data_IF_028848692659
#
_entry.id   IF_028848692659
#
_cell.length_a   1.000
_cell.length_b   1.000
_cell.length_c   1.000
_cell.angle_alpha   90.00
_cell.angle_beta   90.00
_cell.angle_gamma   90.00
#
_symmetry.space_group_name_H-M   'P 1'
#
loop_
_entity.id
_entity.type
_entity.pdbx_description
1 polymer ?
#
# COMPACT_ATOMS: atom_id res chain seq x y z
N UNK A 1 -12.61 28.79 -12.05
CA UNK A 1 -13.21 28.23 -10.15
C UNK A 1 -13.04 26.94 -10.25
N UNK A 2 -13.30 25.91 -11.04
CA UNK A 2 -13.15 24.27 -10.68
C UNK A 2 -11.61 24.19 -10.35
N UNK A 3 -10.81 25.07 -11.29
CA UNK A 3 -9.20 24.70 -11.14
C UNK A 3 -9.03 24.86 -9.31
N UNK A 4 -9.57 25.93 -8.40
CA UNK A 4 -9.36 26.75 -7.19
C UNK A 4 -9.81 25.52 -6.48
N UNK A 5 -11.35 25.27 -6.81
CA UNK A 5 -12.06 23.96 -5.80
C UNK A 5 -11.24 22.81 -6.09
N UNK A 6 -10.69 22.33 -7.05
CA UNK A 6 -9.98 21.24 -7.10
C UNK A 6 -8.58 21.30 -6.14
N UNK A 7 -7.73 22.03 -6.33
CA UNK A 7 -6.52 22.37 -5.20
C UNK A 7 -6.82 22.41 -3.66
N UNK A 8 -7.75 22.96 -3.42
CA UNK A 8 -8.66 23.59 -2.06
C UNK A 8 -8.85 22.16 -1.92
N UNK A 9 -9.69 21.00 -2.44
CA UNK A 9 -10.07 19.54 -1.86
C UNK A 9 -8.79 19.39 -2.12
N UNK A 10 -7.65 19.04 -2.91
CA UNK A 10 -6.47 18.56 -2.11
C UNK A 10 -5.94 18.71 -1.26
N UNK A 11 -5.87 19.73 -0.19
CA UNK A 11 -5.03 20.33 0.16
C UNK A 11 -5.64 19.76 1.61
N UNK A 12 -7.00 19.91 1.53
CA UNK A 12 -8.13 19.63 2.55
C UNK A 12 -7.89 17.81 2.97
N UNK A 13 -7.60 17.69 1.74
CA UNK A 13 -7.56 15.47 1.66
C UNK A 13 -6.03 15.63 2.38
N UNK A 14 -5.04 15.97 1.73
CA UNK A 14 -3.60 15.57 2.47
C UNK A 14 -3.45 16.55 4.18
N UNK A 15 -4.26 17.28 4.33
CA UNK A 15 -4.15 18.13 5.66
C UNK A 15 -5.25 16.21 6.78
N UNK A 16 -6.31 16.09 6.55
CA UNK A 16 -6.57 14.81 7.03
C UNK A 16 -5.80 13.64 6.88
N UNK A 17 -5.54 13.09 6.16
CA UNK A 17 -4.69 12.33 5.91
C UNK A 17 -3.10 12.52 7.10
N UNK A 18 -2.67 13.58 7.00
CA UNK A 18 -1.32 13.63 7.87
C UNK A 18 -1.97 13.54 9.31
N UNK A 19 -3.00 14.26 9.52
CA UNK A 19 -3.65 14.52 11.28
C UNK A 19 -3.73 12.78 11.31
N UNK A 20 -4.70 11.84 10.62
CA UNK A 20 -4.95 10.77 10.51
C UNK A 20 -3.31 9.43 10.86
N UNK A 21 -2.18 9.92 10.20
CA UNK A 21 -1.39 9.09 10.40
C UNK A 21 -0.69 9.56 11.55
N UNK A 22 -0.35 10.85 12.55
CA UNK A 22 -0.43 11.14 13.39
C UNK A 22 -1.12 10.71 14.67
N UNK A 23 -2.20 10.40 14.54
CA UNK A 23 -3.36 9.79 15.14
C UNK A 23 -2.74 7.83 15.31
N UNK A 24 -2.89 7.44 14.76
CA UNK A 24 -1.77 6.34 14.16
C UNK A 24 -1.01 6.13 14.81
N UNK A 25 0.16 6.94 14.77
CA UNK A 25 1.22 6.64 15.43
C UNK A 25 1.64 7.24 16.83
N UNK A 26 1.06 7.75 17.38
CA UNK A 26 0.93 8.05 18.85
C UNK A 26 -0.20 6.57 19.24
N UNK A 27 -0.67 5.88 18.49
CA UNK A 27 -1.30 4.24 19.36
C UNK A 27 -0.12 3.88 19.27
N UNK A 28 0.90 3.41 17.84
CA UNK A 28 1.89 2.69 17.77
C UNK A 28 2.68 2.93 18.54
N UNK A 29 3.21 4.44 19.12
CA UNK A 29 4.23 4.66 20.09
C UNK A 29 3.78 4.10 21.52
N UNK A 30 3.05 4.03 22.09
CA UNK A 30 2.44 3.79 23.00
C UNK A 30 3.04 2.12 23.32
N UNK A 31 2.34 1.18 22.56
CA UNK A 31 2.66 -0.15 22.53
C UNK A 31 4.12 -0.32 22.07
N UNK A 32 4.93 0.60 21.17
CA UNK A 32 6.62 0.45 20.88
C UNK A 32 7.20 0.74 22.52
N UNK A 33 6.71 1.90 23.44
CA UNK A 33 7.43 2.17 24.75
C UNK A 33 7.08 0.97 25.47
N UNK A 34 6.28 0.21 24.72
CA UNK A 34 5.82 -1.18 25.75
C UNK A 34 6.90 -2.33 25.82
N UNK A 35 6.98 -2.08 24.14
CA UNK A 35 8.05 -3.21 23.34
C UNK A 35 9.54 -2.87 23.98
N UNK A 36 9.45 -1.83 23.79
CA UNK A 36 11.14 -1.26 24.28
C UNK A 36 11.55 -2.01 25.52
N UNK A 37 10.87 -1.29 26.79
CA UNK A 37 10.58 -1.82 28.22
C UNK A 37 10.52 -3.60 28.02
N UNK A 38 10.06 -4.32 27.27
CA UNK A 38 10.13 -5.64 27.65
C UNK A 38 10.99 -6.75 26.45
N UNK A 39 12.03 -5.69 26.00
CA UNK A 39 12.65 -6.35 25.19
C UNK A 39 13.46 -7.24 25.57
N UNK A 40 13.66 -7.72 26.98
CA UNK A 40 14.22 -8.80 27.77
C UNK A 40 13.63 -10.02 27.73
N UNK A 41 12.10 -9.82 27.90
CA UNK A 41 10.90 -10.88 27.77
C UNK A 41 10.83 -11.13 26.67
N UNK A 42 11.06 -12.26 25.94
CA UNK A 42 10.64 -12.15 24.77
C UNK A 42 9.22 -12.70 24.61
N UNK A 43 8.76 -12.92 25.21
CA UNK A 43 7.09 -13.51 25.14
C UNK A 43 6.30 -11.94 25.08
N UNK A 44 6.74 -10.98 26.07
CA UNK A 44 5.60 -9.60 26.10
C UNK A 44 6.04 -8.79 24.95
N UNK A 45 7.46 -8.94 24.92
CA UNK A 45 8.27 -8.39 23.23
C UNK A 45 7.32 -8.55 22.20
N UNK A 46 7.35 -9.90 21.91
CA UNK A 46 6.26 -10.59 20.72
C UNK A 46 4.73 -10.09 20.22
N UNK A 47 4.29 -10.16 22.01
CA UNK A 47 2.88 -9.81 22.04
C UNK A 47 2.77 -8.25 21.39
N UNK A 48 3.56 -8.02 21.93
CA UNK A 48 3.77 -5.99 21.51
C UNK A 48 3.57 -6.03 20.25
N UNK A 49 4.75 -6.51 19.61
CA UNK A 49 5.23 -6.75 18.11
C UNK A 49 3.81 -6.91 17.28
N UNK A 50 3.07 -8.36 17.86
CA UNK A 50 1.76 -8.40 17.17
C UNK A 50 0.62 -7.56 17.25
N UNK A 51 0.69 -6.98 18.09
CA UNK A 51 -0.24 -5.47 18.35
C UNK A 51 0.20 -4.40 17.31
N UNK A 52 1.57 -3.78 17.42
CA UNK A 52 2.26 -2.57 16.62
C UNK A 52 2.02 -3.71 15.20
N UNK A 53 2.34 -4.55 14.68
CA UNK A 53 2.02 -4.86 13.11
C UNK A 53 0.10 -5.08 13.14
N UNK A 54 -0.68 -5.12 13.97
CA UNK A 54 -1.93 -5.36 13.56
C UNK A 54 -2.34 -3.66 14.11
N UNK A 55 -1.82 -2.61 14.62
CA UNK A 55 -2.20 -1.45 14.38
C UNK A 55 -2.00 -0.86 12.82
N UNK A 56 -0.26 -1.20 12.61
CA UNK A 56 0.08 -0.92 11.28
C UNK A 56 -0.82 -1.71 9.84
N UNK A 57 -1.37 -2.52 10.47
CA UNK A 57 -1.66 -3.56 8.68
C UNK A 57 -2.93 -2.50 8.92
N UNK A 58 -4.03 -2.22 9.99
CA UNK A 58 -5.57 -1.71 10.18
C UNK A 58 -5.18 -0.01 9.39
N UNK A 59 -4.00 0.36 9.66
CA UNK A 59 -4.22 1.77 9.27
C UNK A 59 -3.36 1.64 7.72
N UNK A 60 -2.73 1.32 7.01
CA UNK A 60 -2.74 0.73 5.13
C UNK A 60 -3.74 -0.13 5.04
N UNK A 61 -4.81 -1.02 5.97
CA UNK A 61 -6.23 -1.33 5.46
C UNK A 61 -7.38 -0.70 5.28
N UNK A 62 -7.07 0.92 6.31
CA UNK A 62 -8.35 1.50 6.18
C UNK A 62 -7.89 2.69 4.47
N UNK A 63 -6.90 2.41 4.44
CA UNK A 63 -6.40 3.30 3.13
C UNK A 63 -6.93 2.77 1.93
N UNK A 64 -6.94 1.40 2.02
CA UNK A 64 -7.38 0.41 0.74
C UNK A 64 -8.93 0.67 0.33
N UNK A 65 -10.14 0.57 2.05
CA UNK A 65 -11.04 1.18 1.58
C UNK A 65 -11.55 2.42 0.92
N UNK A 66 -10.91 3.24 1.65
CA UNK A 66 -10.86 4.78 1.37
C UNK A 66 -10.86 4.91 -0.27
N UNK A 67 -9.86 4.52 -0.43
CA UNK A 67 -9.33 4.56 -1.82
C UNK A 67 -10.39 3.75 -2.92
N UNK A 68 -11.01 2.59 -2.75
CA UNK A 68 -11.98 1.54 -3.33
C UNK A 68 -13.10 2.49 -3.06
N UNK A 69 -13.24 3.11 -2.38
CA UNK A 69 -14.83 4.13 -2.01
C UNK A 69 -15.66 3.23 -1.49
N UNK A 70 -15.14 2.01 -0.77
CA UNK A 70 -16.54 0.45 0.22
C UNK A 70 -16.13 1.28 1.63
N UNK A 71 -17.47 0.76 2.22
CA UNK A 71 -17.35 1.11 3.80
C UNK A 71 -17.00 -0.49 4.66
N UNK A 72 -16.80 -0.33 5.97
CA UNK A 72 -16.35 -1.72 6.21
C UNK A 72 -16.49 -2.60 6.27
N UNK A 73 -18.49 -2.34 6.36
CA UNK A 73 -19.29 -3.40 6.47
C UNK A 73 -19.27 -4.30 4.97
N UNK A 74 -19.58 -3.19 3.89
CA UNK A 74 -19.71 -3.97 2.58
C UNK A 74 -18.40 -4.75 2.71
N UNK A 75 -16.87 -4.58 3.07
CA UNK A 75 -15.99 -5.01 2.16
C UNK A 75 -15.67 -6.31 3.24
N UNK A 76 -16.18 -6.14 4.69
CA UNK A 76 -16.36 -7.47 4.93
C UNK A 76 -17.56 -8.19 4.63
N UNK A 77 -18.65 -8.04 4.31
CA UNK A 77 -19.54 -8.68 3.69
C UNK A 77 -18.95 -9.29 2.63
N UNK A 78 -18.30 -8.71 1.25
CA UNK A 78 -17.43 -9.41 -0.02
C UNK A 78 -16.64 -10.67 0.97
N UNK A 79 -15.92 -9.93 1.57
CA UNK A 79 -14.49 -11.49 2.52
C UNK A 79 -15.44 -12.25 2.81
N UNK A 80 -16.58 -12.20 3.52
CA UNK A 80 -17.52 -13.56 4.10
C UNK A 80 -18.24 -14.06 3.09
N UNK A 81 -18.33 -13.56 1.73
CA UNK A 81 -19.45 -14.36 0.82
C UNK A 81 -19.00 -15.23 -0.12
N UNK A 82 -17.74 -15.31 0.37
CA UNK A 82 -16.59 -16.69 -0.57
C UNK A 82 -16.38 -16.39 -2.20
N UNK A 83 -17.82 -17.14 -2.51
CA UNK A 83 -17.90 -17.63 -3.95
C UNK A 83 -19.63 -17.55 -4.57
N UNK A 84 -20.57 -16.52 -3.47
CA UNK A 84 -21.83 -16.36 -3.68
C UNK A 84 -22.20 -14.74 -4.40
N UNK A 85 -21.45 -14.25 -4.96
CA UNK A 85 -21.61 -13.23 -5.67
C UNK A 85 -22.41 -12.99 -6.72
N UNK A 86 -23.23 -11.87 -6.70
CA UNK A 86 -24.41 -11.61 -7.63
C UNK A 86 -23.68 -11.10 -8.85
N UNK A 87 -22.94 -10.17 -8.98
CA UNK A 87 -21.80 -9.44 -10.27
C UNK A 87 -19.96 -9.71 -10.11
N UNK A 88 -20.32 -9.44 -11.78
CA UNK A 88 -18.64 -9.54 -11.55
C UNK A 88 -17.97 -8.62 -11.05
N UNK A 89 -18.45 -7.05 -10.32
CA UNK A 89 -17.84 -6.27 -9.85
C UNK A 89 -17.62 -6.62 -8.53
N UNK A 90 -18.59 -7.13 -7.99
CA UNK A 90 -18.26 -7.50 -6.55
C UNK A 90 -17.07 -8.82 -6.20
N UNK A 91 -17.40 -9.40 -7.19
CA UNK A 91 -16.17 -10.74 -7.23
C UNK A 91 -14.83 -9.99 -7.31
N UNK A 92 -15.00 -8.52 -8.31
CA UNK A 92 -13.42 -8.04 -8.72
C UNK A 92 -13.14 -7.59 -7.17
N UNK A 93 -13.75 -7.18 -6.71
CA UNK A 93 -13.91 -6.49 -5.56
C UNK A 93 -13.46 -6.96 -4.17
N UNK A 94 -13.98 -8.00 -4.01
CA UNK A 94 -13.32 -8.90 -3.14
C UNK A 94 -12.23 -9.60 -3.50
N UNK A 95 -11.41 -10.07 -4.80
CA UNK A 95 -10.55 -10.77 -4.90
C UNK A 95 -8.84 -9.03 -4.90
N UNK A 96 -9.74 -7.85 -5.31
CA UNK A 96 -8.36 -6.84 -4.90
C UNK A 96 -8.54 -6.84 -3.45
N UNK A 97 -9.66 -6.64 -2.31
CA UNK A 97 -9.73 -7.17 -1.30
C UNK A 97 -8.44 -8.06 -0.55
N UNK A 98 -8.68 -8.92 -1.10
CA UNK A 98 -7.96 -10.39 -0.53
C UNK A 98 -6.43 -10.40 -0.92
N UNK A 99 -5.86 -9.93 -2.14
CA UNK A 99 -4.75 -9.74 -2.56
C UNK A 99 -3.70 -7.99 -1.84
N UNK A 100 -4.59 -7.03 -1.71
CA UNK A 100 -4.37 -5.95 -0.49
C UNK A 100 -4.37 -6.55 0.85
N UNK A 101 -4.95 -7.07 1.70
CA UNK A 101 -4.77 -7.94 2.57
C UNK A 101 -3.54 -8.77 2.79
N UNK A 102 -3.14 -9.49 1.94
CA UNK A 102 -2.45 -10.63 1.91
C UNK A 102 -0.73 -9.28 1.66
N UNK A 103 -0.98 -8.78 0.80
CA UNK A 103 0.31 -7.68 0.57
C UNK A 103 0.66 -7.12 1.74
N UNK A 104 -0.72 -6.18 2.06
CA UNK A 104 -0.51 -5.26 3.18
C UNK A 104 0.01 -5.98 4.81
N UNK A 105 -0.52 -6.84 5.31
CA UNK A 105 -0.14 -8.03 6.42
C UNK A 105 1.22 -8.10 5.86
N UNK A 106 1.78 -8.58 5.27
CA UNK A 106 3.39 -8.58 5.38
C UNK A 106 4.17 -7.48 4.76
N UNK A 107 3.84 -6.93 4.14
CA UNK A 107 4.41 -5.33 4.05
C UNK A 107 4.56 -4.95 5.80
N UNK A 108 3.51 -4.67 6.33
CA UNK A 108 3.34 -4.22 7.56
C UNK A 108 4.27 -5.10 8.96
N UNK A 109 3.90 -6.25 8.75
CA UNK A 109 5.17 -7.30 8.87
C UNK A 109 6.51 -7.13 8.90
N UNK A 110 7.10 -6.91 7.50
CA UNK A 110 8.39 -6.69 7.36
C UNK A 110 9.21 -5.61 7.95
N UNK A 111 8.13 -3.86 7.73
CA UNK A 111 8.23 -3.11 7.85
C UNK A 111 8.34 -2.61 9.84
N UNK A 112 7.78 -3.40 10.33
CA UNK A 112 7.56 -3.36 11.83
C UNK A 112 9.21 -4.41 12.51
N UNK A 113 9.35 -5.54 11.56
CA UNK A 113 10.55 -6.36 11.92
C UNK A 113 11.82 -5.29 12.05
N UNK A 114 11.62 -4.98 10.35
CA UNK A 114 12.88 -4.21 10.25
C UNK A 114 12.98 -3.14 11.72
N UNK A 115 12.31 -1.98 12.09
CA UNK A 115 11.83 -1.40 13.25
C UNK A 115 12.30 -2.22 14.25
N UNK A 116 12.09 -3.38 14.56
CA UNK A 116 12.63 -3.97 15.93
C UNK A 116 13.94 -4.74 15.67
N UNK A 117 14.66 -4.70 14.64
CA UNK A 117 16.21 -5.13 14.25
C UNK A 117 16.87 -3.58 14.83
N UNK A 118 16.52 -2.53 14.36
CA UNK A 118 17.10 -0.88 14.21
C UNK A 118 17.18 -0.86 15.47
N UNK A 119 15.85 -0.76 16.61
CA UNK A 119 15.46 -0.91 17.95
C UNK A 119 16.90 -1.99 19.03
N UNK A 120 16.78 -3.16 18.22
CA UNK A 120 18.09 -3.86 18.84
C UNK A 120 19.63 -3.78 18.85
N UNK A 121 19.60 -3.11 17.50
CA UNK A 121 21.04 -2.67 17.26
C UNK A 121 21.39 -1.58 17.97
N UNK A 122 20.34 -0.80 18.37
CA UNK A 122 20.61 0.57 19.20
C UNK A 122 20.61 0.02 20.85
N UNK A 123 19.97 -1.01 21.19
CA UNK A 123 20.64 -1.21 22.24
C UNK A 123 21.34 -1.29 23.71
N UNK A 124 21.54 -0.28 24.28
CA UNK A 124 22.80 0.14 25.02
C UNK A 124 22.99 1.43 24.61
N UNK A 125 23.27 2.25 23.63
CA UNK A 125 23.57 3.69 23.29
C UNK A 125 22.28 4.26 23.32
N UNK A 126 21.48 4.08 22.94
CA UNK A 126 20.38 5.14 23.20
C UNK A 126 19.45 5.27 24.28
N UNK A 127 18.92 6.54 24.35
CA UNK A 127 18.16 6.88 25.53
C UNK A 127 16.83 6.65 25.17
N UNK A 128 15.61 6.85 25.82
CA UNK A 128 14.36 6.98 25.24
C UNK A 128 13.83 7.22 24.51
N UNK A 129 14.67 8.90 24.08
CA UNK A 129 14.52 9.73 22.92
C UNK A 129 15.01 9.06 21.18
N UNK A 130 15.82 8.98 21.89
CA UNK A 130 16.61 7.64 20.73
C UNK A 130 15.59 6.55 20.04
N UNK A 131 14.81 6.02 21.18
CA UNK A 131 14.26 4.80 20.74
C UNK A 131 12.92 5.29 19.87
N UNK A 132 12.23 6.52 20.42
CA UNK A 132 11.21 6.97 20.20
C UNK A 132 11.23 7.75 18.61
N UNK A 133 12.44 8.01 18.30
CA UNK A 133 13.37 8.31 17.05
C UNK A 133 12.91 7.13 15.74
N UNK A 134 13.23 5.82 16.12
CA UNK A 134 13.49 4.77 15.32
C UNK A 134 11.65 4.55 14.88
N UNK A 135 10.76 4.74 16.13
CA UNK A 135 9.39 4.94 15.77
C UNK A 135 8.44 5.71 15.29
N UNK A 136 8.97 6.69 14.96
CA UNK A 136 8.68 8.04 14.17
C UNK A 136 9.29 7.63 13.11
N UNK A 137 10.80 7.44 12.30
CA UNK A 137 11.18 6.73 11.10
C UNK A 137 9.95 6.33 10.93
N UNK A 138 9.62 5.11 10.94
CA UNK A 138 8.86 4.03 10.59
C UNK A 138 7.47 4.57 10.25
N UNK A 139 7.09 4.66 11.51
CA UNK A 139 5.43 4.81 11.64
C UNK A 139 4.63 5.87 11.73
N UNK A 140 5.67 7.03 11.02
CA UNK A 140 5.52 8.27 11.35
C UNK A 140 5.56 8.86 9.55
N UNK A 141 7.29 8.89 9.42
CA UNK A 141 7.50 9.23 8.29
C UNK A 141 7.23 8.83 7.42
N UNK A 142 8.01 7.26 7.05
CA UNK A 142 7.45 6.67 6.41
C UNK A 142 6.24 5.94 5.93
N UNK A 143 5.81 5.61 6.75
CA UNK A 143 4.13 5.42 7.45
C UNK A 143 3.11 6.52 6.32
N UNK A 144 3.45 7.85 6.50
CA UNK A 144 3.07 8.75 5.63
C UNK A 144 3.01 8.85 3.80
N UNK A 145 4.36 8.36 3.39
CA UNK A 145 4.14 7.96 2.39
C UNK A 145 3.55 7.07 1.65
N UNK A 146 4.30 5.70 2.74
CA UNK A 146 3.44 4.49 2.38
C UNK A 146 2.03 3.92 2.20
N UNK A 147 0.94 5.21 3.15
CA UNK A 147 0.03 4.73 2.89
C UNK A 147 -0.77 5.73 1.80
N UNK A 148 -0.35 6.79 1.84
CA UNK A 148 -0.63 7.75 -0.08
C UNK A 148 -0.35 6.53 -0.68
N UNK A 149 0.66 5.75 -0.58
CA UNK A 149 0.72 4.76 -1.98
C UNK A 149 -0.29 3.82 -1.97
N UNK A 150 -0.57 3.27 -0.78
CA UNK A 150 -1.88 2.39 -0.96
C UNK A 150 -3.01 3.03 -0.94
N UNK A 151 -3.34 4.06 -0.59
CA UNK A 151 -4.59 4.77 -0.82
C UNK A 151 -4.44 4.83 -2.59
N UNK A 152 -3.81 5.32 -3.01
CA UNK A 152 -3.60 5.75 -4.34
C UNK A 152 -3.80 4.20 -5.23
N UNK A 153 -3.19 3.10 -4.78
CA UNK A 153 -3.26 2.14 -6.08
C UNK A 153 -4.57 1.27 -5.81
N UNK A 154 -5.20 1.78 -4.38
CA UNK A 154 -6.80 1.03 -4.35
C UNK A 154 -7.40 2.04 -5.62
N UNK A 155 -7.32 3.73 -5.14
CA UNK A 155 -8.23 4.34 -6.31
C UNK A 155 -8.14 4.12 -7.55
N UNK A 156 -6.76 3.55 -7.77
CA UNK A 156 -6.34 3.27 -9.38
C UNK A 156 -7.24 1.76 -9.27
N UNK A 157 -7.23 0.93 -8.43
CA UNK A 157 -7.56 -0.08 -8.63
C UNK A 157 -9.41 -0.43 -8.98
N UNK A 158 -10.31 1.01 -8.27
CA UNK A 158 -11.08 0.65 -8.03
C UNK A 158 -11.55 1.51 -9.67
N UNK A 159 -10.95 2.52 -9.64
CA UNK A 159 -11.07 3.00 -11.16
C UNK A 159 -11.14 1.94 -12.05
N UNK A 160 -10.06 0.92 -12.53
CA UNK A 160 -9.61 -0.22 -12.99
C UNK A 160 -10.51 -0.92 -13.42
N UNK A 161 -11.69 -1.38 -12.10
CA UNK A 161 -12.76 -2.20 -12.08
C UNK A 161 -13.66 -1.85 -12.99
N UNK A 162 -14.28 -0.91 -12.77
CA UNK A 162 -15.02 0.30 -13.18
C UNK A 162 -15.17 0.25 -14.83
N UNK A 163 -13.90 -0.43 -15.82
CA UNK A 163 -13.63 -0.02 -16.79
C UNK A 163 -13.99 -1.07 -17.46
N UNK A 164 -14.55 -1.60 -18.72
CA UNK A 164 -14.77 -2.43 -19.59
C UNK A 164 -13.97 -3.35 -19.93
N UNK A 165 -13.87 -4.64 -19.74
CA UNK A 165 -12.79 -5.59 -20.89
C UNK A 165 -12.24 -5.22 -21.54
N UNK A 166 -12.30 -4.61 -22.64
CA UNK A 166 -12.07 -4.63 -24.26
C UNK A 166 -11.58 -2.91 -23.90
N UNK A 167 -11.66 -2.34 -22.76
CA UNK A 167 -11.49 -0.57 -23.10
C UNK A 167 -10.00 -0.95 -23.67
N UNK A 168 -10.02 0.64 -24.14
CA UNK A 168 -8.40 0.67 -24.38
C UNK A 168 -8.16 2.06 -22.80
N UNK A 169 -6.49 1.77 -22.49
CA UNK A 169 -6.36 2.43 -21.56
C UNK A 169 -5.38 2.92 -21.83
N UNK A 170 -5.27 4.03 -21.80
CA UNK A 170 -3.99 5.24 -21.75
C UNK A 170 -3.13 5.68 -20.75
N UNK A 171 -1.68 5.18 -20.67
CA UNK A 171 -0.96 5.49 -19.39
C UNK A 171 -0.47 7.28 -19.62
N UNK A 172 -1.30 8.10 -18.75
CA UNK A 172 -1.40 9.88 -18.34
C UNK A 172 -0.16 10.17 -17.38
N UNK A 173 0.15 11.09 -17.27
CA UNK A 173 1.16 12.19 -16.47
C UNK A 173 0.24 13.46 -16.08
N UNK A 174 0.58 14.13 -15.54
CA UNK A 174 -0.05 15.38 -14.71
C UNK A 174 0.50 16.57 -15.26
N UNK A 175 1.92 16.03 -16.44
CA UNK A 175 2.16 17.17 -17.97
C UNK A 175 2.25 18.46 -16.89
N UNK A 176 2.68 18.04 -15.59
CA UNK A 176 3.80 19.23 -14.65
C UNK A 176 5.12 19.03 -14.62
N UNK A 177 5.70 20.36 -13.99
CA UNK A 177 7.57 20.26 -13.71
C UNK A 177 7.89 19.44 -12.66
N UNK A 178 6.67 18.81 -12.05
CA UNK A 178 6.96 17.75 -11.22
C UNK A 178 6.93 16.04 -11.40
N UNK A 179 6.43 15.91 -12.64
CA UNK A 179 6.70 14.44 -13.22
C UNK A 179 8.20 14.13 -13.66
N UNK A 180 8.08 13.06 -13.69
CA UNK A 180 9.92 12.70 -14.07
C UNK A 180 10.00 12.24 -15.35
N UNK A 181 11.13 12.58 -16.13
CA UNK A 181 11.38 11.76 -17.37
C UNK A 181 10.94 10.72 -17.49
N UNK A 182 11.50 9.92 -16.68
CA UNK A 182 10.97 7.95 -16.69
C UNK A 182 9.23 7.98 -17.44
N UNK A 183 8.92 8.85 -16.51
CA UNK A 183 7.09 8.83 -16.57
C UNK A 183 7.06 9.75 -17.78
N UNK A 184 7.59 10.21 -18.14
CA UNK A 184 6.82 11.35 -19.25
C UNK A 184 7.64 10.76 -20.44
N UNK A 185 8.35 9.96 -20.25
CA UNK A 185 8.26 8.96 -21.68
C UNK A 185 7.09 7.76 -21.87
N UNK A 186 6.56 7.79 -20.98
CA UNK A 186 5.72 6.42 -20.81
C UNK A 186 4.22 6.86 -21.07
N UNK A 187 3.63 8.60 -21.32
CA UNK A 187 2.97 9.38 -21.56
C UNK A 187 1.75 8.92 -22.82
N UNK A 188 0.99 8.61 -22.88
CA UNK A 188 0.09 8.53 -24.24
C UNK A 188 0.26 6.85 -24.69
N UNK A 189 1.08 5.99 -23.57
CA UNK A 189 0.98 4.48 -24.12
C UNK A 189 -0.75 4.06 -24.02
N UNK A 190 -0.65 3.41 -24.93
CA UNK A 190 -2.39 2.74 -24.80
C UNK A 190 -2.00 1.47 -24.86
N UNK A 191 -3.00 0.74 -23.91
CA UNK A 191 -3.06 -0.96 -24.74
C UNK A 191 -4.83 -1.18 -24.45
N UNK A 192 -5.16 -2.01 -24.63
CA UNK A 192 -6.12 -2.53 -24.25
C UNK A 192 -6.20 -3.26 -22.73
N UNK A 193 -7.15 -3.06 -22.22
CA UNK A 193 -7.31 -3.71 -20.66
C UNK A 193 -6.99 -4.59 -20.08
N UNK A 194 -7.45 -5.69 -20.79
CA UNK A 194 -6.82 -6.98 -20.98
C UNK A 194 -5.02 -7.22 -21.03
N UNK A 195 -4.89 -6.39 -22.06
CA UNK A 195 -3.13 -6.22 -22.28
C UNK A 195 -2.34 -5.48 -21.77
N UNK A 196 -2.97 -4.71 -20.90
CA UNK A 196 -1.90 -3.39 -20.06
C UNK A 196 -1.13 -4.20 -19.15
N UNK A 197 -0.02 -3.79 -19.10
CA UNK A 197 1.38 -3.97 -18.62
C UNK A 197 1.48 -4.00 -17.00
N UNK A 198 1.14 -4.86 -15.93
CA UNK A 198 1.03 -4.13 -14.65
C UNK A 198 1.87 -3.81 -14.37
N UNK A 199 3.01 -3.85 -14.57
CA UNK A 199 4.16 -2.39 -14.04
C UNK A 199 4.13 -1.32 -14.76
N UNK A 200 3.24 -0.81 -15.60
CA UNK A 200 2.77 0.43 -16.30
C UNK A 200 1.57 0.92 -15.82
N UNK A 201 0.81 0.44 -14.42
CA UNK A 201 -0.20 0.86 -14.31
C UNK A 201 -0.15 1.38 -12.30
N UNK A 202 -0.29 2.84 -12.72
CA UNK A 202 0.07 3.43 -11.01
C UNK A 202 -0.46 3.20 -9.98
N UNK A 203 0.57 3.35 -8.98
CA UNK A 203 1.81 4.21 -8.88
C UNK A 203 2.87 2.98 -9.41
N UNK A 204 3.74 3.57 -10.04
CA UNK A 204 4.86 2.95 -10.75
C UNK A 204 6.02 3.28 -9.93
N UNK A 205 6.45 3.99 -9.15
CA UNK A 205 7.41 4.76 -8.53
C UNK A 205 6.49 5.26 -7.70
N UNK A 206 7.60 5.81 -6.16
CA UNK A 206 7.05 6.63 -4.43
C UNK A 206 6.44 7.84 -5.04
N UNK A 207 5.74 8.15 -4.86
CA UNK A 207 5.00 9.34 -4.79
C UNK A 207 4.44 9.76 -6.34
N UNK A 208 4.07 8.86 -7.20
CA UNK A 208 3.61 8.78 -8.60
C UNK A 208 1.95 9.53 -8.15
N UNK A 209 1.95 10.44 -9.27
CA UNK A 209 1.09 11.15 -9.59
C UNK A 209 0.40 10.68 -11.09
N UNK A 210 1.25 9.93 -11.68
CA UNK A 210 0.51 9.53 -13.09
C UNK A 210 -1.13 8.35 -12.99
N UNK A 211 -1.97 8.82 -13.95
CA UNK A 211 -2.92 8.07 -14.05
C UNK A 211 -3.58 7.29 -15.28
N UNK A 212 -4.74 6.81 -15.37
CA UNK A 212 -4.66 6.12 -16.60
C UNK A 212 -6.22 6.86 -16.91
N UNK A 213 -6.47 6.86 -18.59
CA UNK A 213 -7.45 7.51 -18.77
C UNK A 213 -8.27 6.01 -19.73
N UNK A 214 -9.60 6.23 -20.03
CA UNK A 214 -10.35 5.39 -21.34
C UNK A 214 -10.91 6.14 -22.30
N UNK A 215 -10.87 7.51 -21.86
CA UNK A 215 -11.52 8.39 -23.30
C UNK A 215 -11.09 8.14 -24.80
N UNK A 216 -10.31 7.10 -25.36
CA UNK A 216 -9.90 6.21 -26.80
C UNK A 216 -9.60 6.81 -28.02
N UNK A 217 -9.41 8.30 -27.43
CA UNK A 217 -8.82 9.15 -28.51
C UNK A 217 -7.15 8.73 -29.20
N UNK A 218 -6.50 7.64 -28.40
CA UNK A 218 -5.30 7.73 -28.37
C UNK A 218 -4.75 6.96 -29.57
N UNK A 219 -4.16 7.40 -30.52
CA UNK A 219 -2.84 6.38 -31.56
C UNK A 219 -1.70 5.53 -30.76
N UNK A 220 -2.11 4.06 -30.65
CA UNK A 220 -1.21 3.35 -29.90
C UNK A 220 0.24 3.48 -30.50
N UNK A 221 1.24 3.62 -29.37
CA UNK A 221 2.44 4.30 -29.50
C UNK A 221 3.36 2.90 -29.51
N UNK A 222 4.23 2.92 -31.01
CA UNK A 222 5.09 1.66 -30.81
C UNK A 222 6.04 1.69 -29.32
N UNK A 223 6.25 0.82 -28.77
CA UNK A 223 6.75 1.11 -27.61
C UNK A 223 7.98 0.49 -27.56
N UNK A 224 8.76 1.40 -27.48
CA UNK A 224 10.42 0.87 -27.00
C UNK A 224 10.47 0.51 -25.92
N UNK A 225 10.34 -0.99 -25.81
CA UNK A 225 10.73 -1.49 -24.55
C UNK A 225 11.66 -1.18 -23.40
N UNK A 226 12.79 -0.73 -23.86
CA UNK A 226 13.46 0.22 -22.91
C UNK A 226 13.49 0.78 -22.29
N UNK A 227 11.99 1.74 -22.52
CA UNK A 227 11.23 2.29 -21.21
C UNK A 227 10.68 1.82 -19.77
N UNK A 228 10.13 0.72 -19.98
CA UNK A 228 9.44 0.53 -19.03
C UNK A 228 10.52 -0.51 -18.23
N UNK A 229 11.77 -0.93 -18.51
CA UNK A 229 13.07 -0.99 -17.57
C UNK A 229 13.22 -0.36 -16.42
N UNK A 230 12.69 1.18 -16.77
CA UNK A 230 12.84 2.20 -15.65
C UNK A 230 11.72 2.61 -14.75
N UNK A 231 10.87 1.10 -14.65
CA UNK A 231 9.87 1.59 -13.61
C UNK A 231 10.53 0.69 -12.31
N UNK A 232 10.29 1.53 -10.82
CA UNK A 232 10.89 0.75 -9.40
C UNK A 232 10.02 -0.56 -9.51
N UNK A 233 11.03 -1.01 -8.86
CA UNK A 233 11.18 -2.69 -8.76
C UNK A 233 10.20 -3.11 -7.95
N UNK A 234 9.75 -2.41 -6.96
CA UNK A 234 8.73 -2.40 -5.87
C UNK A 234 7.46 -2.09 -6.21
N UNK A 235 7.41 -1.38 -7.13
CA UNK A 235 5.88 -1.44 -7.76
C UNK A 235 6.19 -2.37 -9.31
N UNK A 236 6.46 -3.42 -9.12
CA UNK A 236 6.82 -3.95 -10.28
C UNK A 236 5.04 -4.74 -10.76
N UNK A 237 4.40 -5.30 -10.04
CA UNK A 237 2.70 -5.49 -9.62
C UNK A 237 1.80 -4.40 -9.68
N UNK A 238 0.85 -4.57 -9.75
CA UNK A 238 -0.43 -3.56 -9.47
C UNK A 238 -1.62 -4.52 -8.82
N UNK A 239 -2.24 -3.67 -7.67
CA UNK A 239 -3.44 -4.09 -7.10
C UNK A 239 -4.57 -4.22 -7.96
N UNK A 240 -4.50 -3.53 -9.03
CA UNK A 240 -5.69 -3.67 -9.96
C UNK A 240 -5.69 -4.90 -10.91
N UNK A 241 -4.66 -5.18 -10.71
CA UNK A 241 -4.89 -7.02 -11.51
C UNK A 241 -3.97 -7.67 -10.07
N UNK A 242 -4.49 -7.33 -8.95
CA UNK A 242 -4.94 -8.44 -7.69
C UNK A 242 -3.39 -8.79 -7.46
N UNK A 243 -1.91 -7.93 -8.09
CA UNK A 243 -1.10 -7.88 -7.25
C UNK A 243 -0.50 -7.05 -6.20
N UNK A 244 0.59 -7.06 -6.06
CA UNK A 244 1.31 -6.20 -5.01
C UNK A 244 1.41 -5.11 -4.98
N UNK A 245 0.93 -4.29 -3.82
CA UNK A 245 1.34 -2.82 -3.99
C UNK A 245 2.74 -2.68 -3.61
N UNK A 246 3.46 -3.17 -2.83
CA UNK A 246 4.79 -3.21 -2.39
C UNK A 246 4.99 -4.74 -2.67
N UNK A 247 5.73 -5.00 -3.57
CA UNK A 247 6.55 -6.13 -4.37
C UNK A 247 7.85 -6.59 -3.13
N UNK A 248 8.38 -7.93 -3.22
CA UNK A 248 9.03 -8.64 -2.58
C UNK A 248 10.64 -7.86 -2.44
N UNK A 249 10.38 -6.82 -3.64
CA UNK A 249 11.73 -6.32 -3.81
C UNK A 249 11.87 -4.53 -3.30
N UNK A 250 11.21 -4.46 -2.39
CA UNK A 250 11.18 -3.48 -1.18
C UNK A 250 11.99 -4.32 0.10
N UNK A 251 13.00 -3.25 0.59
CA UNK A 251 14.01 -3.17 1.26
C UNK A 251 13.61 -4.28 2.73
N UNK A 252 12.58 -3.83 2.93
CA UNK A 252 12.28 -4.50 4.04
C UNK A 252 11.66 -6.18 4.43
N UNK A 253 11.68 -6.77 2.95
CA UNK A 253 11.63 -8.27 2.70
C UNK A 253 12.87 -9.24 3.08
N UNK A 254 13.56 -9.19 3.81
CA UNK A 254 14.78 -9.48 4.20
C UNK A 254 15.28 -11.01 3.93
N UNK A 255 16.10 -11.64 4.06
CA UNK A 255 15.92 -12.75 3.93
C UNK A 255 15.65 -13.49 5.61
N UNK A 256 15.77 -12.85 6.64
CA UNK A 256 15.91 -12.66 8.00
C UNK A 256 14.62 -12.82 8.61
N UNK A 257 13.64 -11.55 8.03
CA UNK A 257 12.31 -11.55 7.65
C UNK A 257 11.78 -12.78 7.35
N UNK A 258 11.68 -13.16 6.29
CA UNK A 258 11.43 -14.34 5.54
C UNK A 258 11.70 -15.92 6.26
N UNK A 259 12.52 -15.83 6.96
CA UNK A 259 12.79 -17.06 7.91
C UNK A 259 12.58 -16.90 9.52
N UNK A 260 11.89 -15.58 10.08
CA UNK A 260 11.62 -15.65 11.13
C UNK A 260 10.10 -16.50 11.56
N UNK A 261 10.34 -17.37 11.95
CA UNK A 261 9.32 -18.31 12.13
C UNK A 261 8.03 -17.39 13.35
N UNK A 262 8.46 -16.69 14.57
CA UNK A 262 7.51 -16.14 14.96
C UNK A 262 6.63 -14.46 13.91
N UNK A 263 7.35 -13.97 13.38
CA UNK A 263 6.68 -12.89 12.29
C UNK A 263 5.66 -13.96 11.75
N UNK A 264 6.32 -14.95 10.63
CA UNK A 264 5.70 -15.55 9.84
C UNK A 264 4.20 -16.23 10.85
N UNK A 265 4.25 -16.88 12.04
CA UNK A 265 2.90 -17.21 12.54
C UNK A 265 2.17 -15.90 12.54
N UNK A 266 2.53 -14.58 13.05
CA UNK A 266 1.83 -13.61 13.02
C UNK A 266 1.20 -13.23 12.10
N UNK A 267 1.99 -13.40 10.71
CA UNK A 267 1.48 -12.88 9.59
C UNK A 267 0.32 -13.65 9.16
N UNK A 268 0.48 -15.23 9.68
CA UNK A 268 -0.41 -16.15 9.23
C UNK A 268 -2.29 -16.20 10.02
N UNK A 269 -1.50 -15.67 11.31
CA UNK A 269 -2.57 -15.38 12.20
C UNK A 269 -3.95 -14.72 11.69
N UNK A 270 -2.85 -13.23 11.44
CA UNK A 270 -3.76 -11.80 10.70
C UNK A 270 -4.45 -11.70 9.98
N UNK A 271 -3.93 -12.76 8.46
CA UNK A 271 -4.17 -13.14 7.46
C UNK A 271 -5.53 -13.61 7.42
N UNK A 272 -5.58 -14.94 8.14
CA UNK A 272 -6.99 -15.80 8.77
C UNK A 272 -7.85 -14.85 9.51
N UNK A 273 -7.68 -14.14 10.50
CA UNK A 273 -8.73 -13.16 10.52
C UNK A 273 -9.07 -12.07 10.05
N UNK A 274 -8.17 -11.46 8.54
CA UNK A 274 -9.18 -10.57 8.41
C UNK A 274 -9.53 -10.92 6.93
N UNK A 275 -9.22 -12.10 6.08
CA UNK A 275 -9.50 -12.84 5.46
C UNK A 275 -10.65 -13.78 5.78
N UNK A 276 -11.26 -13.77 7.25
CA UNK A 276 -12.45 -14.79 7.57
C UNK A 276 -11.97 -15.99 7.25
N UNK A 277 -10.62 -16.33 7.38
CA UNK A 277 -10.49 -18.10 6.53
C UNK A 277 -11.06 -18.57 8.65
N UNK A 278 -12.00 -19.53 8.33
CA UNK A 278 -12.18 -20.53 9.37
C UNK A 278 -10.95 -21.19 9.94
#
# INVERSE_FOLDING_TARGET
>A
MEKVAAEKTEVESESKQKEQAKEEYILILTVFRHLVNSLENSAEAWQAMEEIITLRTTSLYSRILEGLKIDFDTALGLLRNHNDFTTLQEKEQRDILVAAIENLVDFAAAEQYAMMNDTRETAGDADSEGYEKICEKYNLTYAEIENEQALYAAGIAGWWISQSSDELITYMTQGDERVRESHQALEGLTFPKNAFPSSLIPPIDWRCRCYLDSNGDYVQAAIETDHIREVNPVFSESLAKKGRIFSESHTYFTSAFRENRKIQTIIQKLKNKLLCKR
#
